data_IF_618321971488
#
_entry.id   IF_618321971488
#
_cell.length_a   1.000
_cell.length_b   1.000
_cell.length_c   1.000
_cell.angle_alpha   90.00
_cell.angle_beta   90.00
_cell.angle_gamma   90.00
#
_symmetry.space_group_name_H-M   'P 1'
#
loop_
_entity.id
_entity.type
_entity.pdbx_description
1 polymer ?
#
# COMPACT_ATOMS: atom_id res chain seq x y z
N UNK A 1 15.76 -63.49 -27.19
CA UNK A 1 16.17 -62.18 -27.18
C UNK A 1 15.21 -61.39 -27.57
N UNK A 2 14.57 -60.79 -26.61
CA UNK A 2 13.45 -59.51 -27.33
C UNK A 2 14.41 -58.39 -27.84
N UNK A 3 13.78 -57.68 -29.49
CA UNK A 3 14.32 -57.13 -30.28
C UNK A 3 13.65 -55.94 -30.17
N UNK A 4 14.27 -54.45 -30.06
CA UNK A 4 13.69 -53.59 -30.01
C UNK A 4 13.52 -53.01 -31.42
N UNK A 5 12.74 -52.42 -31.77
CA UNK A 5 12.48 -51.79 -33.11
C UNK A 5 13.03 -50.19 -32.99
N UNK A 6 13.21 -49.28 -34.36
CA UNK A 6 13.62 -48.28 -34.23
C UNK A 6 13.24 -47.71 -35.10
N UNK A 7 12.65 -46.26 -35.14
CA UNK A 7 11.52 -45.39 -36.53
C UNK A 7 11.87 -44.34 -36.23
N UNK A 8 11.95 -43.84 -37.48
CA UNK A 8 12.08 -42.13 -37.69
C UNK A 8 10.99 -41.59 -38.19
N UNK A 9 10.37 -40.61 -37.53
CA UNK A 9 9.18 -40.32 -38.16
C UNK A 9 9.04 -38.77 -38.14
N UNK A 10 8.24 -38.05 -38.38
CA UNK A 10 7.85 -36.29 -38.22
C UNK A 10 6.29 -36.76 -37.34
N UNK A 11 6.10 -37.33 -36.93
CA UNK A 11 4.97 -37.48 -35.84
C UNK A 11 5.03 -38.89 -35.34
N UNK A 12 4.31 -39.04 -34.18
CA UNK A 12 4.25 -40.28 -33.99
C UNK A 12 2.88 -40.82 -34.49
N UNK A 13 3.14 -42.31 -34.93
CA UNK A 13 1.88 -42.75 -35.51
C UNK A 13 0.54 -43.38 -34.51
N UNK A 14 -0.33 -43.29 -35.31
CA UNK A 14 -1.87 -43.86 -34.27
C UNK A 14 -1.45 -45.21 -34.45
N UNK A 15 -1.02 -46.18 -34.90
CA UNK A 15 -0.61 -47.11 -34.31
C UNK A 15 1.01 -47.55 -34.14
N UNK A 16 1.14 -48.21 -32.55
CA UNK A 16 2.06 -48.29 -32.42
C UNK A 16 2.78 -50.16 -32.32
N UNK A 17 3.48 -49.87 -32.99
CA UNK A 17 4.72 -51.37 -32.99
C UNK A 17 4.59 -51.76 -31.55
N UNK A 18 4.38 -52.90 -31.07
CA UNK A 18 5.13 -53.57 -29.95
C UNK A 18 6.41 -53.45 -29.64
N UNK A 19 7.04 -53.19 -28.42
CA UNK A 19 8.55 -52.99 -28.26
C UNK A 19 9.18 -52.29 -28.84
N UNK A 20 8.73 -50.66 -29.49
CA UNK A 20 9.49 -49.84 -30.36
C UNK A 20 10.09 -48.66 -29.38
N UNK A 21 10.86 -48.04 -30.49
CA UNK A 21 11.24 -46.57 -30.32
C UNK A 21 11.40 -46.01 -31.61
N UNK A 22 10.49 -44.94 -31.26
CA UNK A 22 10.44 -43.60 -31.98
C UNK A 22 10.99 -42.08 -32.16
N UNK A 23 12.18 -42.05 -32.82
CA UNK A 23 12.45 -40.88 -33.27
C UNK A 23 11.94 -39.88 -33.58
N UNK A 24 10.96 -38.98 -33.32
CA UNK A 24 10.11 -38.44 -33.61
C UNK A 24 10.44 -36.87 -34.02
N UNK A 25 10.89 -36.13 -35.50
CA UNK A 25 11.72 -34.82 -35.82
C UNK A 25 9.69 -34.09 -36.16
N UNK A 26 9.22 -33.48 -34.92
CA UNK A 26 7.87 -32.61 -35.60
C UNK A 26 8.51 -31.70 -36.73
N UNK A 27 7.23 -31.10 -37.85
CA UNK A 27 7.35 -30.09 -38.81
C UNK A 27 6.98 -29.14 -38.10
N UNK A 28 6.48 -28.83 -36.90
CA UNK A 28 6.30 -27.31 -36.16
C UNK A 28 7.30 -27.23 -35.08
N UNK A 29 8.67 -27.89 -34.73
CA UNK A 29 9.41 -28.10 -33.79
C UNK A 29 10.76 -28.54 -34.39
N UNK A 30 11.54 -27.68 -35.98
CA UNK A 30 12.39 -28.25 -36.42
C UNK A 30 14.08 -28.38 -35.74
N UNK A 31 13.84 -28.07 -34.84
CA UNK A 31 15.38 -28.17 -33.62
C UNK A 31 14.75 -29.11 -32.86
N UNK A 32 13.95 -29.83 -32.72
CA UNK A 32 13.93 -30.98 -31.41
C UNK A 32 13.41 -32.21 -31.95
N UNK A 33 13.87 -33.60 -31.35
CA UNK A 33 13.80 -34.59 -31.41
C UNK A 33 12.82 -34.90 -30.39
N UNK A 34 11.81 -35.87 -30.62
CA UNK A 34 10.80 -36.04 -29.29
C UNK A 34 11.25 -37.86 -29.58
N UNK A 35 11.53 -38.57 -28.27
CA UNK A 35 11.77 -40.13 -28.58
C UNK A 35 10.21 -40.68 -27.34
N UNK A 36 10.03 -41.64 -28.31
CA UNK A 36 9.08 -42.37 -27.51
C UNK A 36 9.09 -43.96 -27.64
N UNK A 37 8.68 -44.55 -25.95
CA UNK A 37 9.05 -46.24 -26.47
C UNK A 37 7.82 -46.50 -26.06
N UNK A 38 7.75 -47.44 -27.14
CA UNK A 38 5.99 -47.92 -26.78
C UNK A 38 6.23 -49.00 -25.78
N UNK A 39 4.82 -49.62 -25.02
CA UNK A 39 4.80 -50.85 -24.22
C UNK A 39 5.00 -52.34 -25.54
N UNK A 40 4.67 -53.42 -23.95
CA UNK A 40 4.85 -54.45 -25.13
C UNK A 40 3.57 -55.25 -26.14
N UNK A 41 2.60 -54.25 -25.92
CA UNK A 41 1.21 -54.37 -26.73
C UNK A 41 1.15 -53.03 -27.90
N UNK A 42 1.86 -52.20 -28.03
CA UNK A 42 2.08 -51.29 -28.72
C UNK A 42 0.52 -50.20 -28.39
N UNK A 43 0.32 -50.50 -26.94
CA UNK A 43 -1.17 -49.73 -26.64
C UNK A 43 -0.95 -48.34 -26.43
N UNK A 44 0.26 -48.16 -25.74
CA UNK A 44 0.81 -46.73 -24.97
C UNK A 44 2.23 -46.53 -25.44
N UNK A 45 2.49 -45.37 -25.28
CA UNK A 45 4.03 -44.64 -25.68
C UNK A 45 4.74 -44.02 -24.30
N UNK A 46 5.57 -43.98 -23.80
CA UNK A 46 6.42 -43.54 -22.80
C UNK A 46 6.90 -42.33 -23.47
N UNK A 47 7.53 -40.70 -23.28
CA UNK A 47 8.10 -40.41 -23.33
C UNK A 47 8.72 -38.94 -22.83
N UNK A 48 9.92 -38.55 -22.94
CA UNK A 48 10.33 -37.07 -22.09
C UNK A 48 9.25 -36.32 -21.68
N UNK A 49 9.36 -35.50 -20.73
CA UNK A 49 8.45 -34.49 -21.21
C UNK A 49 9.24 -33.51 -21.88
N UNK A 50 7.60 -32.86 -23.08
CA UNK A 50 8.21 -31.83 -24.18
C UNK A 50 7.53 -30.30 -23.38
N UNK A 51 7.79 -29.23 -23.79
CA UNK A 51 7.35 -27.84 -23.72
C UNK A 51 6.11 -27.90 -23.52
N UNK A 52 5.04 -28.61 -24.19
CA UNK A 52 3.27 -28.72 -24.07
C UNK A 52 3.48 -29.13 -22.59
N UNK A 53 3.93 -30.23 -22.12
CA UNK A 53 3.91 -30.80 -20.83
C UNK A 53 4.41 -29.75 -19.76
N UNK A 54 5.70 -29.11 -20.37
CA UNK A 54 6.25 -28.16 -19.01
C UNK A 54 5.45 -27.11 -18.54
N UNK A 55 4.56 -26.48 -20.26
CA UNK A 55 3.86 -25.30 -20.22
C UNK A 55 2.50 -25.86 -19.66
N UNK A 56 1.96 -26.83 -19.50
CA UNK A 56 0.96 -27.25 -18.66
C UNK A 56 1.18 -27.50 -17.30
N UNK A 57 2.12 -27.93 -17.08
CA UNK A 57 2.48 -27.52 -15.57
C UNK A 57 2.71 -26.39 -15.13
N UNK A 58 3.48 -24.98 -15.83
CA UNK A 58 2.97 -23.82 -15.32
C UNK A 58 1.72 -23.71 -15.34
N UNK A 59 0.90 -23.96 -16.31
CA UNK A 59 -0.34 -23.26 -16.28
C UNK A 59 -0.92 -24.01 -15.01
N UNK A 60 -0.66 -25.00 -14.97
CA UNK A 60 -1.47 -25.86 -13.29
C UNK A 60 -1.15 -25.11 -12.29
N UNK A 61 0.24 -24.64 -12.35
CA UNK A 61 0.94 -23.79 -11.23
C UNK A 61 0.37 -22.30 -10.42
N UNK A 62 -0.07 -22.35 -11.90
CA UNK A 62 -0.31 -20.40 -11.94
C UNK A 62 -1.45 -20.28 -12.19
N UNK A 63 -2.42 -21.01 -12.49
CA UNK A 63 -3.93 -20.97 -12.99
C UNK A 63 -4.85 -20.85 -11.75
N UNK A 64 -4.04 -21.22 -10.09
CA UNK A 64 -4.54 -20.47 -9.00
C UNK A 64 -3.89 -19.30 -8.15
N UNK A 65 -3.40 -18.79 -9.22
CA UNK A 65 -2.75 -17.39 -8.61
C UNK A 65 -3.97 -16.29 -9.11
N UNK A 66 -4.75 -15.74 -8.63
CA UNK A 66 -5.70 -14.98 -8.71
C UNK A 66 -5.11 -13.71 -9.03
N UNK A 67 -4.95 -12.38 -9.94
CA UNK A 67 -4.35 -11.26 -9.40
C UNK A 67 -5.50 -10.87 -9.32
N UNK A 68 -5.31 -9.26 -8.87
CA UNK A 68 -6.11 -7.89 -8.18
C UNK A 68 -7.23 -7.75 -9.56
N UNK A 69 -8.46 -8.15 -9.47
CA UNK A 69 -9.36 -7.52 -10.07
C UNK A 69 -9.95 -6.07 -9.16
N UNK A 70 -10.35 -5.49 -10.79
CA UNK A 70 -10.73 -3.97 -10.31
C UNK A 70 -12.25 -3.66 -10.88
N UNK A 71 -12.89 -3.24 -10.12
CA UNK A 71 -14.86 -3.49 -10.76
C UNK A 71 -15.15 -2.02 -10.01
N UNK A 72 -16.43 -1.52 -10.93
CA UNK A 72 -16.63 0.00 -10.26
C UNK A 72 -17.33 0.04 -9.24
N UNK A 73 -18.18 -1.02 -8.40
CA UNK A 73 -18.99 -0.76 -7.07
C UNK A 73 -19.14 -2.07 -6.40
N UNK A 74 -19.76 -1.52 -5.45
CA UNK A 74 -20.39 -2.81 -4.90
C UNK A 74 -21.17 -3.95 -5.62
N UNK A 75 -22.39 -3.64 -6.57
CA UNK A 75 -23.18 -4.16 -7.40
C UNK A 75 -22.08 -5.36 -8.19
N UNK A 76 -21.30 -4.11 -8.69
CA UNK A 76 -20.31 -5.04 -9.79
C UNK A 76 -19.72 -5.97 -8.69
N UNK A 77 -18.87 -5.63 -8.02
CA UNK A 77 -18.11 -6.87 -7.19
C UNK A 77 -19.29 -8.01 -6.72
N UNK A 78 -20.23 -7.93 -5.79
CA UNK A 78 -21.62 -9.22 -5.79
C UNK A 78 -22.09 -9.75 -7.08
N UNK A 79 -21.57 -9.28 -8.33
CA UNK A 79 -22.13 -9.68 -9.42
C UNK A 79 -20.85 -10.85 -9.52
N UNK A 80 -19.44 -10.92 -9.27
CA UNK A 80 -18.68 -12.40 -9.27
C UNK A 80 -18.63 -13.05 -8.93
N UNK A 81 -18.73 -14.21 -9.44
CA UNK A 81 -17.99 -15.79 -9.41
C UNK A 81 -16.85 -16.11 -9.34
N UNK A 82 -15.84 -16.33 -7.87
CA UNK A 82 -14.64 -16.30 -7.66
C UNK A 82 -15.03 -17.56 -7.12
N UNK A 83 -14.18 -18.81 -8.25
CA UNK A 83 -13.96 -20.33 -7.55
C UNK A 83 -12.46 -20.32 -7.07
N UNK A 84 -11.66 -19.15 -6.77
CA UNK A 84 -10.71 -18.83 -5.93
C UNK A 84 -10.53 -17.66 -5.42
N UNK A 85 -9.64 -18.03 -4.18
CA UNK A 85 -9.71 -16.90 -3.25
C UNK A 85 -8.76 -15.41 -3.90
N UNK A 86 -9.60 -14.52 -3.62
CA UNK A 86 -9.27 -13.59 -4.97
C UNK A 86 -9.81 -12.09 -4.18
N UNK A 87 -8.18 -11.30 -4.39
CA UNK A 87 -8.10 -9.65 -4.07
C UNK A 87 -9.57 -8.67 -5.31
N UNK A 88 -9.99 -8.05 -4.71
CA UNK A 88 -11.25 -7.22 -5.27
C UNK A 88 -10.96 -5.70 -5.23
N UNK A 89 -10.54 -4.66 -5.76
CA UNK A 89 -10.37 -3.54 -5.38
C UNK A 89 -11.95 -2.76 -5.91
N UNK A 90 -12.36 -2.39 -4.99
CA UNK A 90 -13.77 -1.06 -5.70
C UNK A 90 -13.93 0.03 -5.68
N UNK A 91 -13.60 0.60 -7.12
CA UNK A 91 -13.65 1.91 -6.96
C UNK A 91 -14.30 2.86 -6.13
N UNK A 92 -15.82 2.50 -6.31
CA UNK A 92 -16.56 3.19 -5.58
C UNK A 92 -17.67 2.12 -4.56
N UNK A 93 -16.97 2.06 -3.02
CA UNK A 93 -17.13 1.12 -1.90
C UNK A 93 -18.40 1.78 -1.33
N UNK A 94 -19.12 3.14 -2.03
CA UNK A 94 -20.26 3.78 -0.83
C UNK A 94 -21.29 2.62 -0.97
N UNK A 95 -21.52 1.41 -1.42
CA UNK A 95 -22.75 0.34 -1.25
C UNK A 95 -22.51 -0.31 0.54
N UNK A 96 -21.09 0.01 0.65
CA UNK A 96 -20.87 -0.86 1.70
C UNK A 96 -20.90 0.16 3.26
N UNK A 97 -21.98 0.10 4.36
CA UNK A 97 -21.97 0.99 5.24
C UNK A 97 -21.20 1.48 6.09
N UNK A 98 -19.68 0.71 5.97
CA UNK A 98 -19.15 1.17 6.25
C UNK A 98 -18.08 2.39 5.93
N UNK A 99 -17.81 2.56 4.33
CA UNK A 99 -17.32 2.96 3.90
C UNK A 99 -18.65 4.56 3.30
N UNK A 100 -17.94 5.46 3.63
CA UNK A 100 -18.69 6.34 3.10
C UNK A 100 -18.30 7.34 2.31
N UNK A 101 -17.27 7.03 1.44
CA UNK A 101 -16.38 7.79 0.16
C UNK A 101 -15.62 6.95 -0.53
N UNK A 102 -15.29 7.07 -1.19
CA UNK A 102 -14.17 6.44 -2.13
C UNK A 102 -14.30 4.50 -2.53
N UNK A 103 -12.89 4.29 -2.15
CA UNK A 103 -12.63 2.64 -2.59
C UNK A 103 -12.33 1.48 -1.40
N UNK A 104 -12.30 0.74 -1.70
CA UNK A 104 -12.60 -0.46 -0.95
C UNK A 104 -12.16 -1.66 -1.52
N UNK A 105 -10.86 -1.87 -0.93
CA UNK A 105 -10.09 -3.64 -0.91
C UNK A 105 -11.06 -4.98 -0.44
N UNK A 106 -11.03 -5.91 -1.25
CA UNK A 106 -11.99 -6.85 -0.80
C UNK A 106 -10.79 -8.05 -0.99
N UNK A 107 -10.89 -8.94 0.06
CA UNK A 107 -10.82 -10.51 -0.31
C UNK A 107 -11.77 -11.53 -0.32
N UNK A 108 -12.12 -12.50 -1.28
CA UNK A 108 -13.10 -13.39 -1.21
C UNK A 108 -11.93 -14.80 -0.82
N UNK A 109 -13.13 -14.76 0.30
CA UNK A 109 -12.44 -16.74 0.69
C UNK A 109 -13.76 -17.14 0.10
N UNK A 110 -13.20 -18.50 -0.44
CA UNK A 110 -13.75 -19.44 -1.29
C UNK A 110 -14.73 -20.47 0.07
N UNK A 111 -13.58 -20.85 0.91
CA UNK A 111 -13.93 -21.89 2.03
C UNK A 111 -15.26 -21.18 2.93
N UNK A 112 -15.54 -19.94 2.73
CA UNK A 112 -16.31 -19.37 3.70
C UNK A 112 -17.51 -18.59 2.77
N UNK A 113 -17.49 -18.94 1.25
CA UNK A 113 -18.68 -17.51 0.30
C UNK A 113 -18.17 -16.59 0.75
N UNK A 114 -17.84 -15.80 1.11
CA UNK A 114 -17.72 -14.74 1.91
C UNK A 114 -16.82 -13.68 1.52
N UNK A 115 -17.06 -11.98 1.14
CA UNK A 115 -16.44 -11.28 1.34
C UNK A 115 -16.05 -10.46 2.92
N UNK A 116 -14.17 -10.37 2.58
CA UNK A 116 -13.82 -9.46 3.69
C UNK A 116 -13.04 -8.16 3.46
N UNK A 117 -13.50 -7.06 3.89
CA UNK A 117 -13.18 -5.47 3.48
C UNK A 117 -11.37 -5.71 4.02
N UNK A 118 -10.42 -5.50 3.92
CA UNK A 118 -9.32 -5.90 4.38
C UNK A 118 -8.51 -4.06 4.14
N UNK A 119 -8.97 -3.22 3.37
CA UNK A 119 -8.73 -2.20 3.38
C UNK A 119 -10.00 -0.75 2.84
N UNK A 120 -9.52 -0.03 2.98
CA UNK A 120 -10.64 1.39 2.57
C UNK A 120 -9.57 2.52 2.03
N UNK A 121 -9.75 3.05 1.36
CA UNK A 121 -9.23 4.40 0.80
C UNK A 121 -10.59 5.43 0.66
N UNK A 122 -10.84 5.89 1.75
CA UNK A 122 -11.58 7.22 1.93
C UNK A 122 -10.30 8.60 1.96
N UNK A 123 -10.79 9.50 1.35
CA UNK A 123 -9.53 10.27 1.13
C UNK A 123 -9.30 11.26 2.58
N UNK A 124 -8.00 11.29 3.03
CA UNK A 124 -7.79 11.93 4.16
C UNK A 124 -7.68 13.10 4.27
N UNK A 125 -9.10 13.83 4.38
CA UNK A 125 -9.21 15.03 4.36
C UNK A 125 -8.96 15.11 5.51
N UNK A 126 -8.11 15.75 6.10
CA UNK A 126 -7.63 16.02 7.59
C UNK A 126 -8.39 17.65 7.65
N UNK A 127 -9.39 17.43 8.67
CA UNK A 127 -9.57 18.54 9.60
C UNK A 127 -9.43 18.43 10.82
N UNK A 128 -8.23 18.90 11.22
CA UNK A 128 -7.27 18.90 12.58
C UNK A 128 -8.61 20.33 13.76
N UNK A 129 -9.69 19.87 14.41
CA UNK A 129 -9.92 20.41 15.51
C UNK A 129 -8.64 20.97 16.23
N UNK A 130 -8.32 22.46 16.65
CA UNK A 130 -7.29 22.58 17.87
C UNK A 130 -7.33 21.98 18.92
N UNK A 131 -8.45 21.84 19.56
CA UNK A 131 -9.27 21.34 20.84
C UNK A 131 -9.07 19.77 20.25
N UNK A 132 -8.71 18.77 19.56
CA UNK A 132 -8.12 17.40 19.69
C UNK A 132 -6.56 16.99 19.64
N UNK A 133 -5.70 18.04 19.57
CA UNK A 133 -4.47 18.13 19.49
C UNK A 133 -4.26 17.36 20.98
N UNK A 134 -3.12 16.62 21.24
CA UNK A 134 -2.78 16.36 22.25
C UNK A 134 -0.89 16.87 22.23
N UNK A 135 -0.53 17.46 23.67
CA UNK A 135 0.44 18.27 23.90
C UNK A 135 0.22 19.86 23.83
N UNK A 136 -0.86 20.20 22.82
CA UNK A 136 -1.40 21.36 22.55
C UNK A 136 -1.25 22.25 24.07
N UNK A 137 -0.76 23.45 23.35
CA UNK A 137 -1.31 24.86 24.60
C UNK A 137 -2.24 24.41 25.40
N UNK A 138 -2.39 25.12 26.72
CA UNK A 138 -4.54 25.47 27.14
C UNK A 138 -4.73 26.57 26.75
N UNK A 139 -3.48 27.72 26.50
CA UNK A 139 -4.21 29.22 26.21
C UNK A 139 -5.29 29.07 24.99
N UNK A 140 -6.08 29.86 25.01
CA UNK A 140 -6.53 30.37 23.91
C UNK A 140 -5.83 30.79 22.44
N UNK A 141 -6.34 30.77 21.72
CA UNK A 141 -5.63 30.90 19.90
C UNK A 141 -4.81 32.47 20.09
N UNK A 142 -6.21 33.16 20.78
CA UNK A 142 -6.09 35.24 20.94
C UNK A 142 -4.91 35.36 22.18
N UNK A 143 -5.01 34.37 23.79
CA UNK A 143 -4.00 34.45 24.24
C UNK A 143 -3.00 34.35 23.92
N UNK A 144 -2.06 33.58 23.32
CA UNK A 144 -0.64 33.26 22.21
C UNK A 144 -1.03 34.52 20.87
N UNK A 145 -1.82 34.83 20.56
CA UNK A 145 -1.13 35.94 19.71
C UNK A 145 -1.20 36.84 20.20
N UNK A 146 -1.94 37.33 21.91
CA UNK A 146 -1.65 38.47 22.19
C UNK A 146 -0.29 38.31 22.68
N UNK A 147 -0.05 37.06 23.35
CA UNK A 147 1.28 36.74 24.27
C UNK A 147 2.95 36.94 23.04
N UNK A 148 2.39 36.46 22.16
CA UNK A 148 3.24 37.24 20.43
C UNK A 148 3.57 38.50 20.34
N UNK A 149 2.54 39.55 20.72
CA UNK A 149 2.38 40.69 20.33
C UNK A 149 2.97 41.52 21.35
N UNK A 150 2.78 41.21 22.69
CA UNK A 150 3.28 41.81 23.36
C UNK A 150 4.57 41.96 24.13
N UNK A 151 5.11 40.46 23.18
CA UNK A 151 6.48 40.19 23.49
C UNK A 151 8.05 41.30 23.49
N UNK A 152 7.35 42.27 22.50
CA UNK A 152 8.44 42.78 22.14
C UNK A 152 7.50 44.31 22.26
N UNK A 153 6.64 44.45 23.11
CA UNK A 153 6.08 46.20 23.13
C UNK A 153 6.34 46.71 24.56
N UNK A 154 6.58 47.98 25.14
CA UNK A 154 6.27 48.29 26.66
C UNK A 154 5.82 49.68 26.37
N UNK A 155 4.37 49.85 26.82
CA UNK A 155 3.70 51.37 26.25
C UNK A 155 4.35 52.55 27.17
N UNK A 156 5.37 52.37 28.02
CA UNK A 156 6.01 52.79 29.19
C UNK A 156 7.65 52.94 28.89
N UNK A 157 7.90 52.26 27.12
CA UNK A 157 8.94 52.19 27.20
C UNK A 157 9.98 53.25 27.60
N UNK A 158 9.57 54.68 27.03
CA UNK A 158 10.50 56.06 27.39
C UNK A 158 10.81 56.56 28.60
N UNK A 159 9.58 56.18 29.64
CA UNK A 159 9.75 56.19 30.96
C UNK A 159 10.49 55.01 31.44
N UNK A 160 10.62 53.89 31.52
CA UNK A 160 11.47 52.94 31.73
C UNK A 160 12.93 53.50 31.56
N UNK A 161 12.89 53.45 30.09
CA UNK A 161 14.45 53.99 29.96
C UNK A 161 14.60 55.36 30.07
N UNK A 162 14.16 56.09 31.22
CA UNK A 162 14.75 56.44 32.18
C UNK A 162 15.03 56.85 33.81
N UNK A 163 14.98 55.55 33.77
CA UNK A 163 15.43 54.68 35.33
C UNK A 163 16.80 54.12 35.20
N UNK A 164 17.94 54.76 35.97
CA UNK A 164 19.35 54.25 35.46
C UNK A 164 19.58 54.07 36.93
N UNK A 165 21.11 54.04 37.13
CA UNK A 165 21.67 53.68 38.31
C UNK A 165 23.11 54.61 38.29
N UNK A 166 23.71 55.28 39.21
CA UNK A 166 24.74 55.84 39.33
C UNK A 166 25.72 55.38 39.60
N UNK A 167 27.16 55.99 39.57
CA UNK A 167 28.28 55.36 39.74
C UNK A 167 28.28 54.84 41.39
N UNK A 168 27.81 55.05 42.21
CA UNK A 168 27.62 55.08 43.84
C UNK A 168 26.41 53.70 43.66
N UNK A 169 25.74 53.34 42.73
CA UNK A 169 25.06 52.38 43.21
C UNK A 169 23.07 52.77 43.39
N UNK A 170 23.25 53.81 43.38
CA UNK A 170 21.83 54.99 43.74
C UNK A 170 20.97 55.15 42.46
N UNK A 171 20.09 54.57 42.58
CA UNK A 171 18.57 54.77 41.39
C UNK A 171 18.15 56.47 41.43
N UNK A 172 18.75 56.51 39.57
CA UNK A 172 18.45 57.71 38.76
C UNK A 172 17.14 57.89 38.36
N UNK A 173 16.40 58.81 38.15
CA UNK A 173 15.28 59.21 37.04
C UNK A 173 15.88 60.11 36.44
N UNK A 174 15.97 59.58 35.20
CA UNK A 174 16.43 61.29 33.81
C UNK A 174 18.18 61.11 34.04
N UNK A 175 18.95 60.41 35.07
CA UNK A 175 20.37 60.38 35.30
C UNK A 175 20.66 61.63 36.53
N UNK A 176 19.26 62.00 36.85
CA UNK A 176 19.27 62.47 38.22
C UNK A 176 18.65 61.75 39.57
N UNK A 177 19.66 62.31 40.71
CA UNK A 177 18.72 61.46 42.04
C UNK A 177 17.35 62.35 42.42
N UNK A 178 16.93 60.86 42.72
CA UNK A 178 14.63 61.73 42.51
C UNK A 178 14.69 62.26 44.32
N UNK A 179 14.39 63.45 43.50
CA UNK A 179 14.26 64.30 44.76
C UNK A 179 12.53 63.98 45.52
N UNK A 180 12.64 64.11 46.91
CA UNK A 180 11.14 64.02 47.84
C UNK A 180 10.92 65.09 47.57
N UNK A 181 9.11 65.21 47.68
CA UNK A 181 8.35 66.48 47.45
C UNK A 181 8.48 67.53 48.52
N UNK A 182 8.69 67.19 49.80
CA UNK A 182 9.12 67.65 50.54
C UNK A 182 9.49 69.56 51.54
N UNK A 183 9.54 69.58 49.86
CA UNK A 183 9.89 71.42 50.05
C UNK A 183 9.23 72.27 49.89
N UNK A 184 7.83 71.82 50.49
CA UNK A 184 7.45 73.30 51.18
C UNK A 184 8.05 73.90 52.07
N UNK A 185 8.72 75.07 51.87
CA UNK A 185 9.50 75.87 52.70
C UNK A 185 8.67 76.70 53.84
N UNK A 186 7.85 76.11 54.56
CA UNK A 186 7.14 77.00 55.86
C UNK A 186 6.17 75.54 56.68
N UNK A 187 7.29 75.23 57.86
CA UNK A 187 7.25 74.97 59.14
C UNK A 187 6.99 76.26 60.01
#
# INVERSE_FOLDING_TARGET
MTTFKAFRETALPGTLQPYAIYFVAPTSKPNYVEIYVSDATGSSAKRVLTDTDVQGLINASIGGITGLQVVADIPARDALNPTTNQLVLVLNATGDTTVTSGAATYIYRVSTTSWTKISEAESLDLVLQWANIQGRPTSSVSAIDAAVSNSHTHANKTQLDKIGENANGLLTYNGVLPTMGWNSLTW
#
